data_IF_320418663662
#
_entry.id   IF_320418663662
#
_cell.length_a   1.000
_cell.length_b   1.000
_cell.length_c   1.000
_cell.angle_alpha   90.00
_cell.angle_beta   90.00
_cell.angle_gamma   90.00
#
_symmetry.space_group_name_H-M   'P 1'
#
loop_
_entity.id
_entity.type
_entity.pdbx_description
1 polymer ?
#
# COMPACT_ATOMS: atom_id res chain seq x y z
N UNK A 1 29.68 28.38 -25.04
CA UNK A 1 28.23 28.48 -24.83
C UNK A 1 27.63 27.31 -24.70
N UNK A 2 27.44 26.41 -24.86
CA UNK A 2 26.39 24.99 -25.47
C UNK A 2 26.58 24.12 -24.24
N UNK A 3 27.80 24.24 -23.81
CA UNK A 3 28.28 23.04 -22.84
C UNK A 3 27.41 23.58 -21.27
N UNK A 4 27.45 25.23 -20.77
CA UNK A 4 26.87 25.41 -19.94
C UNK A 4 25.18 25.35 -19.79
N UNK A 5 24.57 25.03 -21.04
CA UNK A 5 23.14 25.08 -21.26
C UNK A 5 22.25 23.74 -20.85
N UNK A 6 23.23 23.06 -21.89
CA UNK A 6 23.04 21.13 -21.35
C UNK A 6 23.59 21.15 -19.98
N UNK A 7 24.88 21.08 -19.14
CA UNK A 7 24.61 21.70 -17.61
C UNK A 7 23.30 21.66 -16.56
N UNK A 8 22.50 22.92 -17.06
CA UNK A 8 21.34 23.68 -16.44
C UNK A 8 20.14 22.85 -16.85
N UNK A 9 20.44 22.07 -17.68
CA UNK A 9 18.74 21.29 -18.23
C UNK A 9 18.90 20.03 -17.37
N UNK A 10 20.47 19.34 -17.17
CA UNK A 10 20.30 18.18 -16.99
C UNK A 10 20.10 18.45 -14.80
N UNK A 11 20.65 19.36 -14.32
CA UNK A 11 20.27 19.75 -12.93
C UNK A 11 18.89 20.11 -13.17
N UNK A 12 18.11 20.97 -13.78
CA UNK A 12 16.92 20.74 -13.72
C UNK A 12 15.96 19.36 -14.17
N UNK A 13 16.48 18.52 -14.30
CA UNK A 13 15.53 17.67 -14.52
C UNK A 13 15.86 16.37 -13.31
N UNK A 14 17.65 16.21 -12.96
CA UNK A 14 17.77 15.51 -11.71
C UNK A 14 17.05 16.03 -10.43
N UNK A 15 16.95 17.70 -10.30
CA UNK A 15 16.26 18.13 -9.16
C UNK A 15 15.04 18.09 -9.48
N UNK A 16 14.20 17.59 -10.42
CA UNK A 16 12.55 17.46 -10.50
C UNK A 16 11.79 15.84 -10.24
N UNK A 17 13.55 15.21 -10.86
CA UNK A 17 13.88 13.82 -10.00
C UNK A 17 13.15 13.54 -8.52
N UNK A 18 13.96 14.48 -8.12
CA UNK A 18 13.92 13.94 -6.83
C UNK A 18 12.75 14.33 -5.80
N UNK A 19 12.43 15.65 -6.44
CA UNK A 19 10.94 15.95 -5.95
C UNK A 19 9.60 14.82 -5.94
N UNK A 20 9.80 14.40 -7.25
CA UNK A 20 8.98 13.09 -7.87
C UNK A 20 8.63 12.31 -6.40
N UNK A 21 10.27 11.59 -6.69
CA UNK A 21 10.75 10.89 -5.46
C UNK A 21 10.23 11.21 -4.12
N UNK A 22 10.38 12.23 -3.75
CA UNK A 22 10.38 12.32 -2.16
C UNK A 22 8.72 13.25 -2.25
N UNK A 23 7.88 13.30 -3.06
CA UNK A 23 6.33 13.78 -3.05
C UNK A 23 5.85 11.74 -3.46
N UNK A 24 6.73 11.10 -3.87
CA UNK A 24 5.96 9.66 -3.47
C UNK A 24 6.14 9.27 -2.44
N UNK A 25 7.37 9.46 -2.18
CA UNK A 25 7.59 8.84 -0.21
C UNK A 25 6.56 9.55 0.79
N UNK A 26 6.22 10.65 0.31
CA UNK A 26 5.43 11.33 1.25
C UNK A 26 3.93 11.05 0.87
N UNK A 27 3.47 10.82 -0.19
CA UNK A 27 1.86 10.54 -0.17
C UNK A 27 2.12 8.69 0.20
N UNK A 28 2.97 8.47 -0.28
CA UNK A 28 3.07 6.93 0.37
C UNK A 28 2.96 6.33 1.91
N UNK A 29 3.39 7.19 2.86
CA UNK A 29 3.48 7.63 3.85
C UNK A 29 1.77 8.03 4.15
N UNK A 30 1.62 8.90 3.77
CA UNK A 30 -0.29 9.73 4.16
C UNK A 30 -0.98 8.29 3.69
N UNK A 31 -1.11 7.40 2.52
CA UNK A 31 -2.00 6.30 1.90
C UNK A 31 -1.88 5.04 3.06
N UNK A 32 -0.60 4.91 3.69
CA UNK A 32 -0.10 3.77 4.83
C UNK A 32 -0.88 4.33 5.58
N UNK A 33 -0.78 5.72 6.58
CA UNK A 33 -1.27 5.85 7.65
C UNK A 33 -2.71 5.60 7.68
N UNK A 34 -3.79 6.55 6.34
CA UNK A 34 -5.40 6.05 6.25
C UNK A 34 -5.61 4.49 6.23
N UNK A 35 -4.61 3.64 5.37
CA UNK A 35 -5.17 2.23 5.42
C UNK A 35 -4.93 1.65 6.76
N UNK A 36 -3.46 2.00 7.87
CA UNK A 36 -3.45 1.39 9.18
C UNK A 36 -4.93 2.13 9.92
N UNK A 37 -5.18 3.54 10.27
CA UNK A 37 -6.29 4.00 10.28
C UNK A 37 -7.65 2.99 10.68
N UNK A 38 -7.79 2.68 8.80
CA UNK A 38 -8.81 2.08 8.74
C UNK A 38 -8.72 0.04 9.67
N UNK A 39 -7.62 -0.35 9.79
CA UNK A 39 -7.47 -1.56 9.82
C UNK A 39 -7.79 -1.48 11.55
N UNK A 40 -7.63 -0.04 12.17
CA UNK A 40 -7.95 0.12 13.49
C UNK A 40 -8.76 0.85 14.55
N UNK A 41 -9.70 0.90 13.05
CA UNK A 41 -10.88 1.99 14.18
C UNK A 41 -11.61 1.09 15.06
N UNK A 42 -12.03 -0.05 14.84
CA UNK A 42 -12.75 -1.23 15.95
C UNK A 42 -12.14 -0.68 17.07
N UNK A 43 -10.43 -0.97 17.42
CA UNK A 43 -9.93 -1.25 18.37
C UNK A 43 -9.26 -0.17 18.81
N UNK A 44 -9.38 0.45 18.31
CA UNK A 44 -9.65 2.25 19.46
C UNK A 44 -7.86 3.30 18.58
N UNK A 45 -7.67 4.33 19.07
CA UNK A 45 -7.31 5.24 18.44
C UNK A 45 -5.67 4.83 19.05
N UNK A 46 -5.72 4.00 20.21
CA UNK A 46 -4.14 3.85 21.06
C UNK A 46 -3.24 2.56 20.09
N UNK A 47 -4.46 1.62 19.73
CA UNK A 47 -3.79 0.80 18.70
C UNK A 47 -2.76 1.62 17.66
N UNK A 48 -3.67 2.72 16.62
CA UNK A 48 -3.02 3.16 15.93
C UNK A 48 -1.76 3.83 15.92
N UNK A 49 -1.56 4.20 17.22
CA UNK A 49 -0.79 4.98 17.61
C UNK A 49 0.42 3.78 17.84
N UNK A 50 0.20 2.92 18.66
CA UNK A 50 1.51 1.79 18.64
C UNK A 50 2.40 1.59 17.27
N UNK A 51 1.22 1.55 16.42
CA UNK A 51 2.17 1.34 14.60
C UNK A 51 3.16 2.72 14.81
N UNK A 52 3.08 3.52 15.28
CA UNK A 52 4.03 4.72 15.19
C UNK A 52 5.35 4.71 16.21
N UNK A 53 5.12 3.64 17.12
CA UNK A 53 6.05 3.39 18.29
C UNK A 53 6.96 2.66 17.42
N UNK A 54 6.49 1.07 16.43
CA UNK A 54 7.04 0.28 16.01
C UNK A 54 7.03 1.15 14.66
N UNK A 55 8.25 2.32 13.74
CA UNK A 55 8.69 2.68 12.91
C UNK A 55 8.47 1.67 11.43
N UNK A 56 9.45 0.25 12.08
CA UNK A 56 9.14 -0.92 11.20
C UNK A 56 8.02 -1.46 10.24
N UNK A 57 6.97 -1.59 11.22
CA UNK A 57 5.67 -1.73 10.83
C UNK A 57 4.55 -0.70 9.62
N UNK A 58 5.13 0.53 10.19
CA UNK A 58 4.81 1.29 9.29
C UNK A 58 5.65 1.67 7.71
N UNK A 59 6.97 1.37 7.89
CA UNK A 59 8.06 1.12 6.70
C UNK A 59 7.47 -0.29 5.11
N UNK A 60 7.48 -1.46 6.50
CA UNK A 60 6.58 -2.45 5.44
C UNK A 60 5.54 -2.16 5.30
N UNK A 61 4.21 -1.28 5.61
CA UNK A 61 2.90 -0.75 4.66
C UNK A 61 3.34 0.27 3.54
N UNK A 62 4.49 1.25 4.04
CA UNK A 62 3.90 1.70 3.58
C UNK A 62 5.25 2.18 2.11
N UNK A 63 6.25 0.69 1.73
CA UNK A 63 7.06 0.61 1.09
C UNK A 63 6.38 0.15 -0.25
N UNK A 64 4.65 -1.07 -0.20
CA UNK A 64 4.21 -1.19 -1.53
C UNK A 64 3.34 -0.65 -1.99
N UNK A 65 2.94 0.23 -1.31
CA UNK A 65 2.35 1.93 -1.90
C UNK A 65 3.31 2.47 -2.91
N UNK A 66 4.60 2.83 -1.92
CA UNK A 66 5.31 3.46 -2.78
C UNK A 66 5.45 2.80 -4.18
N UNK A 67 6.26 1.87 -4.07
CA UNK A 67 6.54 1.22 -5.03
C UNK A 67 5.24 0.68 -6.78
N UNK A 68 4.46 0.94 -6.07
CA UNK A 68 2.96 1.13 -6.64
C UNK A 68 2.86 2.26 -7.51
N UNK A 69 2.78 3.41 -6.80
CA UNK A 69 2.66 5.09 -7.02
C UNK A 69 3.60 4.58 -7.88
N UNK A 70 5.25 4.66 -7.68
CA UNK A 70 6.25 4.84 -8.69
C UNK A 70 6.38 4.21 -9.87
N UNK A 71 5.78 2.60 -9.73
CA UNK A 71 5.25 2.20 -11.11
C UNK A 71 4.44 2.39 -12.17
N UNK A 72 3.37 2.90 -11.69
CA UNK A 72 1.76 3.78 -12.23
C UNK A 72 3.02 4.55 -12.81
N UNK A 73 3.36 5.56 -12.15
CA UNK A 73 3.99 7.05 -12.10
C UNK A 73 5.01 6.68 -13.85
N UNK A 74 6.07 5.77 -13.77
CA UNK A 74 6.89 5.56 -14.94
C UNK A 74 6.08 4.70 -16.19
N UNK A 75 5.06 4.42 -15.85
CA UNK A 75 4.37 3.65 -16.99
C UNK A 75 3.28 5.17 -17.71
N UNK A 76 2.89 6.23 -17.21
CA UNK A 76 2.23 6.73 -17.53
C UNK A 76 2.81 8.17 -17.51
N UNK A 77 3.76 8.39 -17.00
CA UNK A 77 5.05 9.26 -17.29
C UNK A 77 3.97 11.23 -16.72
N UNK A 78 2.98 10.40 -15.52
CA UNK A 78 2.53 11.64 -14.95
C UNK A 78 2.43 10.89 -13.35
N UNK A 79 3.14 12.20 -12.24
CA UNK A 79 2.80 11.50 -11.14
C UNK A 79 1.82 11.30 -10.58
N UNK A 80 1.05 12.45 -10.62
CA UNK A 80 -0.93 12.55 -10.07
C UNK A 80 -1.45 11.53 -10.44
N UNK A 81 -1.48 10.48 -11.86
CA UNK A 81 -2.22 9.51 -12.04
C UNK A 81 -1.56 8.23 -11.16
N UNK A 82 -0.09 8.03 -11.06
CA UNK A 82 0.09 7.44 -10.37
C UNK A 82 -0.46 7.20 -8.70
N UNK A 83 -0.77 8.49 -8.13
CA UNK A 83 -0.72 8.43 -7.12
C UNK A 83 -2.49 8.65 -6.76
N UNK A 84 -3.56 9.02 -7.77
CA UNK A 84 -4.73 8.70 -7.99
C UNK A 84 -4.97 7.39 -8.04
N UNK A 85 -4.74 6.32 -9.01
CA UNK A 85 -4.77 5.22 -9.34
C UNK A 85 -4.38 4.46 -8.18
N UNK A 86 -3.06 4.34 -7.88
CA UNK A 86 -2.95 3.38 -6.13
C UNK A 86 -3.74 4.22 -5.03
N UNK A 87 -4.18 5.76 -4.54
CA UNK A 87 -4.83 5.82 -3.69
C UNK A 87 -6.07 5.43 -4.10
N UNK A 88 -6.92 5.02 -4.99
CA UNK A 88 -8.43 4.37 -5.35
C UNK A 88 -8.41 3.07 -5.09
N UNK A 89 -6.88 2.42 -5.12
CA UNK A 89 -7.12 1.06 -5.20
C UNK A 89 -6.34 0.77 -3.44
N UNK A 90 -5.92 1.64 -2.69
CA UNK A 90 -5.64 0.90 -1.46
C UNK A 90 -6.61 1.63 -0.55
N UNK A 91 -7.30 2.72 -0.73
CA UNK A 91 -8.61 2.90 -0.30
C UNK A 91 -9.64 2.13 -0.19
N UNK A 92 -9.91 1.43 -1.37
CA UNK A 92 -10.74 0.84 -1.59
C UNK A 92 -10.35 -0.70 -1.21
N UNK A 93 -9.40 -1.43 -0.95
CA UNK A 93 -8.93 -2.10 0.03
C UNK A 93 -9.25 -2.12 1.21
N UNK A 94 -8.76 -0.88 1.51
CA UNK A 94 -8.90 -0.55 2.80
C UNK A 94 -10.05 -0.72 4.09
N UNK A 95 -10.76 -0.03 2.97
CA UNK A 95 -12.66 0.06 3.04
C UNK A 95 -13.37 -1.31 3.39
N UNK A 96 -12.74 -2.00 2.40
CA UNK A 96 -13.25 -3.49 2.09
C UNK A 96 -13.00 -4.32 3.12
N UNK A 97 -11.51 -3.90 3.91
CA UNK A 97 -10.83 -4.76 4.98
C UNK A 97 -11.80 -4.20 6.01
N UNK A 98 -11.69 -2.74 6.23
CA UNK A 98 -12.73 -2.13 7.45
C UNK A 98 -13.94 -3.43 7.35
N UNK A 99 -15.00 -3.62 6.31
CA UNK A 99 -16.21 -3.41 6.94
C UNK A 99 -15.94 -5.01 6.74
N UNK A 100 -15.07 -5.90 6.40
CA UNK A 100 -14.91 -7.27 6.63
C UNK A 100 -14.77 -7.72 8.70
N UNK A 101 -13.51 -6.77 8.36
CA UNK A 101 -13.59 -6.75 10.42
C UNK A 101 -14.78 -6.38 11.04
N UNK A 102 -15.30 -5.21 10.45
CA UNK A 102 -16.47 -5.03 11.47
C UNK A 102 -17.68 -5.67 11.27
N UNK A 103 -17.84 -6.71 10.20
CA UNK A 103 -19.24 -7.52 10.69
C UNK A 103 -18.63 -9.01 10.78
N UNK A 104 -17.54 -9.54 10.28
CA UNK A 104 -17.08 -11.06 10.26
C UNK A 104 -15.98 -10.76 11.45
N UNK A 105 -15.71 -10.15 12.37
CA UNK A 105 -14.26 -10.21 12.88
C UNK A 105 -13.02 -10.99 11.70
N UNK A 106 -12.56 -10.80 10.61
CA UNK A 106 -12.09 -11.44 10.29
C UNK A 106 -11.46 -10.41 9.35
N UNK A 107 -10.01 -10.62 9.02
CA UNK A 107 -9.36 -9.39 8.08
C UNK A 107 -9.48 -9.86 6.64
N UNK A 108 -9.25 -9.36 5.54
CA UNK A 108 -8.98 -9.18 3.96
C UNK A 108 -8.17 -9.82 3.63
N UNK A 109 -7.98 -11.19 3.41
CA UNK A 109 -6.87 -11.91 2.99
C UNK A 109 -6.91 -11.88 1.31
N UNK A 110 -6.58 -11.98 0.46
CA UNK A 110 -5.97 -12.48 -0.70
C UNK A 110 -7.15 -13.89 -1.34
N UNK A 111 -7.35 -14.82 -0.44
CA UNK A 111 -8.43 -15.95 -1.10
C UNK A 111 -9.96 -14.86 -1.51
N UNK A 112 -10.08 -14.40 -0.21
CA UNK A 112 -11.21 -13.41 -0.66
C UNK A 112 -11.75 -12.80 -1.70
N UNK A 113 -10.52 -12.68 -2.32
CA UNK A 113 -11.26 -11.98 -3.64
C UNK A 113 -11.07 -12.75 -4.50
N UNK A 114 -11.14 -13.97 -4.38
CA UNK A 114 -12.15 -15.41 -5.07
C UNK A 114 -13.67 -15.77 -5.01
N UNK A 115 -14.00 -14.96 -3.77
CA UNK A 115 -15.15 -14.93 -3.64
C UNK A 115 -15.82 -13.90 -3.43
N UNK A 116 -15.49 -12.74 -4.49
CA UNK A 116 -16.15 -11.57 -4.55
C UNK A 116 -17.34 -11.75 -4.95
N UNK A 117 -17.70 -12.76 -5.72
CA UNK A 117 -18.59 -12.60 -6.75
C UNK A 117 -20.26 -13.13 -5.50
N UNK A 118 -19.50 -13.77 -4.35
CA UNK A 118 -20.47 -14.53 -3.20
C UNK A 118 -20.91 -13.15 -2.51
N UNK A 119 -19.76 -12.21 -2.58
CA UNK A 119 -20.01 -11.06 -1.72
C UNK A 119 -21.24 -10.26 -1.81
N UNK A 120 -21.85 -10.04 -3.11
CA UNK A 120 -22.42 -9.11 -4.17
C UNK A 120 -23.97 -10.26 -3.75
N UNK A 121 -24.26 -11.30 -3.20
CA UNK A 121 -25.39 -11.67 -2.80
C UNK A 121 -25.81 -11.21 -1.50
N UNK A 122 -24.54 -10.88 -0.60
CA UNK A 122 -25.07 -10.77 0.97
C UNK A 122 -25.24 -9.10 1.29
N UNK A 123 -24.95 -8.37 0.38
CA UNK A 123 -24.65 -7.10 0.37
C UNK A 123 -26.12 -6.68 1.00
N UNK A 124 -27.20 -6.54 0.68
CA UNK A 124 -28.54 -6.25 1.04
C UNK A 124 -28.84 -6.89 2.76
N UNK A 125 -28.15 -7.55 3.29
CA UNK A 125 -28.64 -7.84 4.96
C UNK A 125 -27.86 -6.71 5.97
N UNK A 126 -26.93 -5.64 5.40
CA UNK A 126 -25.90 -5.43 6.41
C UNK A 126 -26.53 -3.73 6.49
N UNK A 127 -26.17 -2.79 7.30
CA UNK A 127 -26.72 -1.51 7.22
C UNK A 127 -25.13 -0.89 7.23
N UNK A 128 -24.59 -0.52 6.45
CA UNK A 128 -23.15 0.07 6.38
C UNK A 128 -23.44 1.55 6.73
N UNK A 129 -22.43 1.48 7.96
CA UNK A 129 -22.24 2.73 8.47
C UNK A 129 -20.65 3.02 8.17
N UNK A 130 -20.85 4.07 7.47
CA UNK A 130 -19.55 5.40 7.70
C UNK A 130 -19.33 5.96 8.45
N UNK A 131 -17.88 5.97 9.18
CA UNK A 131 -18.05 6.76 10.39
C UNK A 131 -17.40 7.89 9.52
N UNK A 132 -17.56 9.30 10.40
CA UNK A 132 -17.36 10.46 10.10
C UNK A 132 -15.62 11.02 9.93
N UNK A 133 -14.63 10.03 10.53
CA UNK A 133 -13.59 10.33 10.42
C UNK A 133 -13.06 9.74 9.37
N UNK A 134 -13.64 8.73 8.84
CA UNK A 134 -13.12 7.67 7.32
C UNK A 134 -13.22 9.02 6.10
N UNK A 135 -14.35 9.27 6.12
CA UNK A 135 -15.10 11.13 5.30
C UNK A 135 -14.07 11.66 5.38
N UNK A 136 -13.81 12.23 6.68
CA UNK A 136 -12.45 13.09 7.01
C UNK A 136 -10.88 12.63 6.21
N UNK A 137 -10.74 11.40 6.26
CA UNK A 137 -9.35 10.91 5.62
C UNK A 137 -9.67 11.14 4.19
N UNK A 138 -10.76 10.57 3.23
CA UNK A 138 -11.29 10.11 2.21
C UNK A 138 -10.99 11.61 1.75
N UNK A 139 -10.99 12.58 1.86
CA UNK A 139 -11.74 13.96 1.59
C UNK A 139 -10.34 14.62 1.67
N UNK A 140 -9.39 14.27 2.63
CA UNK A 140 -8.07 14.89 3.14
C UNK A 140 -7.19 14.26 1.50
N UNK A 141 -7.37 12.80 1.48
CA UNK A 141 -6.56 12.40 0.09
C UNK A 141 -7.07 12.83 -0.97
N UNK A 142 -8.39 13.46 -1.44
CA UNK A 142 -8.52 14.13 -2.36
C UNK A 142 -7.95 15.24 -2.43
N UNK A 143 -8.09 16.04 -1.60
CA UNK A 143 -7.19 17.67 -1.44
C UNK A 143 -5.84 16.99 -1.87
N UNK A 144 -5.01 15.82 -1.26
CA UNK A 144 -3.58 15.75 -1.78
C UNK A 144 -3.72 15.47 -3.32
N UNK A 145 -4.06 14.37 -3.76
CA UNK A 145 -4.83 14.28 -5.24
C UNK A 145 -4.41 16.02 -5.89
N UNK A 146 -5.80 16.28 -5.56
CA UNK A 146 -5.92 17.78 -6.18
C UNK A 146 -4.85 18.79 -6.38
N UNK A 147 -4.04 18.89 -4.88
CA UNK A 147 -2.75 19.55 -5.45
C UNK A 147 -1.81 18.92 -5.34
N UNK A 148 -1.49 17.55 -5.77
CA UNK A 148 -0.47 17.05 -6.69
C UNK A 148 -0.87 17.17 -8.22
N UNK A 149 -1.70 17.12 -8.33
CA UNK A 149 -2.59 17.72 -10.02
C UNK A 149 -2.28 19.30 -10.31
N UNK A 150 -2.46 19.93 -9.67
CA UNK A 150 -2.64 21.45 -9.49
C UNK A 150 -1.03 21.32 -9.59
N UNK A 151 -0.09 20.87 -9.15
CA UNK A 151 1.40 20.90 -9.13
C UNK A 151 1.85 20.24 -10.41
N UNK A 152 1.17 19.39 -11.12
CA UNK A 152 2.16 18.57 -12.30
C UNK A 152 3.07 19.63 -12.99
N UNK A 153 2.76 20.90 -13.65
CA UNK A 153 3.04 21.81 -14.35
C UNK A 153 4.77 21.92 -14.17
N UNK A 154 4.82 21.70 -12.85
CA UNK A 154 6.01 22.44 -12.31
C UNK A 154 7.13 20.68 -12.01
N UNK A 155 6.32 19.87 -11.18
CA UNK A 155 7.05 18.45 -11.62
C UNK A 155 7.36 17.35 -12.37
N UNK A 156 6.63 17.92 -13.68
CA UNK A 156 6.36 17.36 -15.08
C UNK A 156 8.19 16.99 -15.31
N UNK A 157 8.32 15.93 -15.49
CA UNK A 157 9.23 15.12 -15.97
C UNK A 157 9.39 14.34 -17.29
N UNK A 158 9.98 15.21 -18.62
CA UNK A 158 9.64 14.27 -20.17
C UNK A 158 10.92 13.44 -20.04
N UNK A 159 10.35 11.92 -19.69
CA UNK A 159 11.42 11.25 -19.92
C UNK A 159 11.71 10.55 -21.49
N UNK A 160 12.93 10.21 -21.74
CA UNK A 160 12.92 9.44 -23.38
C UNK A 160 11.90 8.18 -22.78
N UNK A 161 11.72 7.75 -24.12
CA UNK A 161 11.01 6.31 -23.95
C UNK A 161 11.94 5.01 -23.26
N UNK A 162 13.43 5.26 -23.92
CA UNK A 162 14.42 4.40 -23.57
C UNK A 162 14.80 4.40 -21.74
N UNK A 163 14.73 5.34 -21.40
CA UNK A 163 15.22 5.65 -19.95
C UNK A 163 13.95 5.43 -19.12
N UNK A 164 13.00 5.25 -19.29
CA UNK A 164 11.55 5.53 -18.97
C UNK A 164 11.35 3.72 -19.06
N UNK A 165 11.24 2.83 -19.94
CA UNK A 165 11.55 1.84 -20.11
C UNK A 165 12.22 0.71 -18.99
N UNK A 166 13.66 1.22 -18.68
CA UNK A 166 14.87 0.87 -18.21
C UNK A 166 14.45 1.50 -16.56
N UNK A 167 13.72 2.46 -16.46
CA UNK A 167 13.43 2.60 -14.95
C UNK A 167 12.31 2.08 -14.44
N UNK A 168 11.39 1.32 -16.00
CA UNK A 168 10.47 0.49 -15.15
C UNK A 168 11.16 -0.86 -15.21
N UNK A 169 11.54 -1.40 -15.33
CA UNK A 169 12.52 -2.60 -15.20
C UNK A 169 13.17 -2.57 -13.75
N UNK A 170 14.04 -1.44 -13.81
CA UNK A 170 14.85 -1.43 -12.38
C UNK A 170 13.32 -1.36 -10.86
N UNK A 171 13.17 -0.61 -10.85
CA UNK A 171 11.57 -0.47 -10.29
C UNK A 171 10.51 -1.91 -10.04
N UNK A 172 10.44 -2.68 -10.81
CA UNK A 172 10.03 -3.68 -10.83
C UNK A 172 11.09 -5.08 -10.06
N UNK A 173 12.47 -4.78 -10.40
CA UNK A 173 13.33 -5.68 -10.09
C UNK A 173 13.10 -5.37 -8.36
N UNK A 174 13.55 -3.97 -7.84
CA UNK A 174 13.82 -3.26 -6.47
C UNK A 174 12.51 -4.02 -5.64
N UNK A 175 11.03 -3.72 -6.72
CA UNK A 175 10.26 -4.27 -5.91
C UNK A 175 10.10 -5.61 -5.68
N UNK A 176 10.35 -6.47 -6.49
CA UNK A 176 10.43 -7.97 -6.06
C UNK A 176 11.44 -8.34 -5.07
N UNK A 177 12.56 -7.89 -5.26
CA UNK A 177 13.64 -8.11 -4.21
C UNK A 177 13.12 -7.47 -2.77
N UNK A 178 12.71 -6.51 -2.37
CA UNK A 178 12.31 -6.12 -1.37
C UNK A 178 11.25 -6.79 -1.12
N UNK A 179 10.13 -7.01 -1.82
CA UNK A 179 9.10 -7.96 -1.63
C UNK A 179 9.45 -9.33 -1.28
N UNK A 180 10.67 -10.13 -1.44
CA UNK A 180 10.91 -11.37 -0.90
C UNK A 180 11.79 -11.15 0.06
N UNK A 181 12.42 -10.11 0.11
CA UNK A 181 13.70 -9.73 1.49
C UNK A 181 12.43 -9.88 2.80
N UNK A 182 11.75 -8.52 2.42
CA UNK A 182 10.64 -7.80 4.11
C UNK A 182 9.41 -8.46 3.96
N UNK A 183 8.58 -8.42 2.95
CA UNK A 183 7.29 -9.31 3.01
C UNK A 183 6.59 -10.31 2.83
N UNK A 184 7.45 -11.17 1.73
CA UNK A 184 7.11 -12.47 2.26
C UNK A 184 7.84 -13.48 2.70
N UNK A 185 8.84 -13.29 4.23
CA UNK A 185 9.85 -13.76 4.57
C UNK A 185 9.17 -13.79 5.85
N UNK A 186 8.99 -14.92 6.11
CA UNK A 186 8.39 -15.16 7.45
C UNK A 186 9.11 -15.22 9.24
N UNK A 187 10.00 -15.32 8.58
CA UNK A 187 11.01 -14.64 9.88
C UNK A 187 10.76 -13.22 9.95
N UNK A 188 10.89 -12.26 9.13
CA UNK A 188 10.60 -11.03 9.40
C UNK A 188 9.33 -11.01 9.65
N UNK A 189 8.42 -11.78 9.20
CA UNK A 189 6.76 -11.64 9.66
C UNK A 189 6.72 -11.91 11.36
N UNK A 190 7.37 -13.08 11.67
CA UNK A 190 7.00 -13.28 13.10
C UNK A 190 7.87 -12.20 13.98
N UNK A 191 9.11 -11.62 13.77
CA UNK A 191 9.64 -10.66 14.37
C UNK A 191 8.64 -9.51 14.35
N UNK A 192 7.64 -9.01 13.80
CA UNK A 192 7.26 -8.01 13.34
C UNK A 192 5.93 -7.69 14.09
N UNK A 193 5.66 -8.59 15.13
CA UNK A 193 4.61 -8.71 15.95
C UNK A 193 4.64 -7.13 16.85
N UNK A 194 3.89 -6.69 17.14
CA UNK A 194 2.93 -5.12 18.09
C UNK A 194 2.67 -5.82 19.23
N UNK A 195 3.19 -6.36 20.49
CA UNK A 195 2.73 -6.96 21.37
C UNK A 195 2.42 -6.50 22.52
N UNK A 196 2.41 -5.05 22.40
CA UNK A 196 1.84 -4.05 23.56
C UNK A 196 0.53 -4.22 23.81
N UNK A 197 -0.61 -4.40 22.63
CA UNK A 197 -2.14 -4.34 22.95
C UNK A 197 -3.11 -5.79 22.55
N UNK A 198 -2.46 -6.74 22.33
CA UNK A 198 -3.01 -7.65 21.36
C UNK A 198 -3.25 -9.17 22.43
N UNK A 199 -3.77 -9.92 22.16
CA UNK A 199 -3.77 -11.17 22.61
C UNK A 199 -3.04 -12.29 21.52
N UNK A 200 -2.09 -13.12 21.63
CA UNK A 200 -1.26 -13.23 20.89
C UNK A 200 -2.02 -14.90 20.25
N UNK A 201 -3.08 -14.95 20.70
CA UNK A 201 -3.85 -16.49 20.33
C UNK A 201 -5.07 -16.18 19.35
N UNK A 202 -5.18 -14.95 19.06
CA UNK A 202 -6.39 -14.92 17.87
C UNK A 202 -5.22 -14.27 16.61
N UNK A 203 -5.45 -15.01 15.62
CA UNK A 203 -5.36 -14.49 14.30
C UNK A 203 -5.85 -13.60 13.66
N UNK A 204 -7.01 -13.36 13.98
CA UNK A 204 -6.93 -11.84 13.87
C UNK A 204 -6.41 -10.83 13.83
N UNK A 205 -5.94 -10.48 15.22
CA UNK A 205 -5.32 -9.64 16.37
C UNK A 205 -3.74 -9.75 15.39
N UNK A 206 -3.13 -11.15 15.43
CA UNK A 206 -1.75 -10.75 14.82
C UNK A 206 -1.89 -9.92 13.72
N UNK A 207 -2.90 -10.33 12.65
CA UNK A 207 -2.93 -9.55 11.37
C UNK A 207 -2.92 -8.14 11.28
N UNK A 208 -4.06 -7.49 12.67
CA UNK A 208 -4.31 -6.49 12.81
C UNK A 208 -2.77 -5.65 13.53
N UNK A 209 -2.37 -6.38 14.30
CA UNK A 209 -0.88 -5.96 14.99
C UNK A 209 0.43 -5.54 13.88
N UNK A 210 0.16 -5.94 12.88
CA UNK A 210 1.37 -5.93 11.31
C UNK A 210 0.46 -4.57 10.58
N UNK A 211 -0.35 -3.95 10.75
CA UNK A 211 -1.35 -3.03 10.15
C UNK A 211 -2.22 -4.13 8.97
N UNK A 212 -2.16 -3.34 7.76
CA UNK A 212 -3.30 -3.87 6.46
C UNK A 212 -2.13 -4.41 4.97
N UNK A 213 -1.74 -3.57 4.82
CA UNK A 213 -1.00 -3.58 3.69
C UNK A 213 -0.19 -4.88 3.32
N UNK A 214 0.62 -4.84 4.83
CA UNK A 214 1.51 -5.62 4.76
C UNK A 214 1.72 -7.23 4.85
N UNK A 215 0.29 -7.28 5.55
CA UNK A 215 -0.02 -8.84 6.01
C UNK A 215 -0.72 -9.19 5.38
N UNK A 216 -2.09 -8.69 4.17
CA UNK A 216 -2.44 -8.82 3.09
C UNK A 216 -1.81 -9.33 1.88
N UNK A 217 -0.16 -8.74 1.90
CA UNK A 217 0.65 -9.14 1.12
C UNK A 217 1.20 -10.19 1.01
N UNK A 218 1.33 -10.71 2.75
CA UNK A 218 1.63 -11.31 2.72
C UNK A 218 0.87 -12.72 3.10
N UNK A 219 -0.24 -12.51 2.89
CA UNK A 219 -1.70 -13.96 2.49
C UNK A 219 -1.78 -14.13 1.61
N UNK A 220 -0.46 -13.40 0.18
CA UNK A 220 -0.34 -14.02 -0.94
C UNK A 220 0.63 -15.27 -0.94
N UNK A 221 1.62 -15.11 -0.16
CA UNK A 221 2.44 -16.09 0.20
C UNK A 221 2.00 -17.54 1.04
N UNK A 222 1.56 -16.76 1.94
CA UNK A 222 0.61 -17.97 2.86
C UNK A 222 -0.34 -18.78 1.87
N UNK A 223 -0.80 -18.75 0.77
CA UNK A 223 -2.00 -18.87 -0.15
C UNK A 223 -1.28 -20.09 -1.84
N UNK A 224 -0.09 -19.32 -1.62
CA UNK A 224 0.61 -20.06 -2.68
C UNK A 224 0.92 -21.13 -2.19
N UNK A 225 1.92 -21.17 -1.05
CA UNK A 225 2.70 -22.03 -0.20
C UNK A 225 1.83 -23.40 0.12
N UNK A 226 0.46 -22.60 0.82
CA UNK A 226 -0.61 -24.00 1.02
C UNK A 226 -0.85 -24.80 -0.26
N UNK A 227 -1.31 -24.16 -1.44
CA UNK A 227 -1.69 -24.89 -2.47
C UNK A 227 -0.83 -25.44 -3.47
N UNK A 228 0.47 -25.34 -2.70
CA UNK A 228 1.61 -26.60 -2.88
C UNK A 228 1.66 -27.52 -2.29
N UNK A 229 1.36 -27.15 -1.03
CA UNK A 229 1.26 -28.27 0.07
C UNK A 229 0.24 -29.46 -0.35
N UNK A 230 -1.16 -29.09 -0.36
CA UNK A 230 -2.56 -29.71 -0.82
C UNK A 230 -1.96 -30.09 -2.60
N UNK A 231 -1.54 -29.26 -3.28
CA UNK A 231 -1.45 -30.01 -4.90
C UNK A 231 -0.17 -30.90 -4.78
N UNK A 232 0.33 -31.52 -3.91
CA UNK A 232 1.53 -32.62 -4.23
C UNK A 232 1.10 -34.06 -3.71
N UNK A 233 0.45 -34.57 -4.60
CA UNK A 233 -0.03 -35.86 -4.88
C UNK A 233 0.52 -37.30 -4.34
N UNK A 234 1.65 -36.84 -3.51
CA UNK A 234 2.69 -37.42 -2.83
C UNK A 234 2.40 -37.41 -1.26
N UNK A 235 1.61 -36.61 -0.75
CA UNK A 235 1.17 -36.93 0.63
C UNK A 235 -0.11 -38.15 0.60
N UNK A 236 -0.01 -39.03 0.31
CA UNK A 236 -0.79 -40.16 0.77
C UNK A 236 0.15 -41.06 1.83
#
# INVERSE_FOLDING_TARGET
>A
MMKIGKMRDDKKYIGRGIVNILVGIVVSFLLSAVSLYFATDKYGIEMFQSYFENGYIVFLNTLPVFFSIMFVFLICNELWIGISITSILVIVLSLINYFKLLFRDDPLLVEDLNLFSEMKNMTGRYKIHINRDMILWILGMTVVIFVVWKLRKIIKIEMQIRTRIISVIMIVLCGISCMNQFILNDEYYQKTENIALINRWGGTQQFISRGFIYPFLYSIYIHRNCSNYFGNPNFE
#
